data_IF_081722757597
#
_entry.id   IF_081722757597
#
_cell.length_a   1.000
_cell.length_b   1.000
_cell.length_c   1.000
_cell.angle_alpha   90.00
_cell.angle_beta   90.00
_cell.angle_gamma   90.00
#
_symmetry.space_group_name_H-M   'P 1'
#
loop_
_entity.id
_entity.type
_entity.pdbx_description
1 polymer ?
#
# COMPACT_ATOMS: atom_id res chain seq x y z
N UNK A 1 -17.08 41.23 -15.81
CA UNK A 1 -16.50 40.69 -16.76
C UNK A 1 -16.13 39.58 -15.51
N UNK A 2 -16.60 38.11 -15.81
CA UNK A 2 -16.62 37.36 -15.05
C UNK A 2 -15.57 36.84 -15.60
N UNK A 3 -14.90 35.62 -14.64
CA UNK A 3 -14.36 34.55 -15.28
C UNK A 3 -12.81 34.33 -16.18
N UNK A 4 -11.75 33.20 -16.23
CA UNK A 4 -11.81 32.03 -15.23
C UNK A 4 -9.99 31.92 -15.35
N UNK A 5 -9.71 31.82 -14.03
CA UNK A 5 -8.06 31.02 -14.03
C UNK A 5 -8.70 29.72 -14.74
N UNK A 6 -8.08 29.46 -15.95
CA UNK A 6 -7.06 27.73 -15.94
C UNK A 6 -5.80 27.38 -15.38
N UNK A 7 -6.32 27.00 -14.51
CA UNK A 7 -5.42 25.92 -13.29
C UNK A 7 -5.52 24.77 -14.64
N UNK A 8 -3.89 24.61 -14.34
CA UNK A 8 -3.62 22.96 -15.37
C UNK A 8 -3.55 21.99 -14.47
N UNK A 9 -4.64 21.39 -14.70
CA UNK A 9 -4.92 20.44 -13.76
C UNK A 9 -5.54 18.89 -14.91
N UNK A 10 -4.58 18.69 -15.43
CA UNK A 10 -4.47 17.66 -16.36
C UNK A 10 -2.88 16.70 -16.55
N UNK A 11 -2.99 15.46 -16.31
CA UNK A 11 -3.60 14.31 -16.16
C UNK A 11 -3.17 13.47 -15.52
N UNK A 12 -3.40 13.55 -14.11
CA UNK A 12 -3.74 11.53 -13.51
C UNK A 12 -4.06 10.82 -15.00
N UNK A 13 -3.09 9.80 -15.59
CA UNK A 13 -3.42 9.26 -16.46
C UNK A 13 -4.60 8.16 -15.86
N UNK A 14 -5.71 8.08 -16.61
CA UNK A 14 -6.69 6.69 -16.14
C UNK A 14 -5.80 5.57 -16.43
N UNK A 15 -5.45 5.11 -15.57
CA UNK A 15 -4.56 3.33 -15.87
C UNK A 15 -5.98 2.92 -16.68
N UNK A 16 -6.00 2.37 -17.55
CA UNK A 16 -6.72 1.34 -18.34
C UNK A 16 -6.98 -0.04 -17.61
N UNK A 17 -7.15 -0.45 -16.91
CA UNK A 17 -7.47 -1.65 -16.15
C UNK A 17 -7.86 -2.50 -17.51
N UNK A 18 -7.47 -3.66 -17.84
CA UNK A 18 -7.82 -4.56 -19.28
C UNK A 18 -8.79 -5.67 -17.88
N UNK A 19 -9.53 -6.30 -18.58
CA UNK A 19 -10.34 -7.56 -18.30
C UNK A 19 -9.69 -8.76 -17.68
N UNK A 20 -8.87 -8.86 -18.44
CA UNK A 20 -7.78 -9.67 -17.56
C UNK A 20 -7.06 -9.55 -16.14
N UNK A 21 -6.44 -8.15 -16.33
CA UNK A 21 -6.03 -7.61 -14.99
C UNK A 21 -6.96 -7.37 -13.88
N UNK A 22 -8.47 -7.49 -14.24
CA UNK A 22 -9.50 -7.23 -13.18
C UNK A 22 -9.36 -9.11 -12.97
N UNK A 23 -9.54 -9.78 -13.63
CA UNK A 23 -9.98 -11.09 -13.92
C UNK A 23 -9.04 -11.34 -12.16
N UNK A 24 -7.59 -11.08 -12.79
CA UNK A 24 -6.48 -11.88 -11.77
C UNK A 24 -6.73 -10.91 -10.51
N UNK A 25 -6.80 -10.16 -10.08
CA UNK A 25 -6.96 -9.04 -9.18
C UNK A 25 -8.01 -9.97 -8.39
N UNK A 26 -9.21 -9.93 -9.08
CA UNK A 26 -10.53 -10.81 -8.52
C UNK A 26 -10.25 -12.24 -7.92
N UNK A 27 -9.43 -13.19 -8.38
CA UNK A 27 -9.71 -14.47 -8.06
C UNK A 27 -8.43 -14.22 -7.07
N UNK A 28 -7.04 -13.23 -6.76
CA UNK A 28 -6.39 -13.19 -5.79
C UNK A 28 -6.92 -12.70 -5.01
N UNK A 29 -7.96 -11.88 -4.86
CA UNK A 29 -8.76 -11.70 -3.50
C UNK A 29 -9.75 -12.75 -3.21
N UNK A 30 -10.10 -13.40 -3.88
CA UNK A 30 -10.72 -14.80 -3.49
C UNK A 30 -10.01 -15.68 -2.88
N UNK A 31 -9.05 -15.69 -3.36
CA UNK A 31 -7.99 -16.85 -3.12
C UNK A 31 -7.15 -16.55 -1.71
N UNK A 32 -7.25 -14.92 -1.21
CA UNK A 32 -6.72 -14.72 -0.19
C UNK A 32 -7.54 -14.82 1.15
N UNK A 33 -8.99 -13.96 0.66
CA UNK A 33 -10.20 -14.75 1.57
C UNK A 33 -10.51 -16.08 1.94
N UNK A 34 -10.45 -17.25 0.97
CA UNK A 34 -10.07 -18.99 1.47
C UNK A 34 -8.59 -18.90 2.38
N UNK A 35 -7.86 -18.07 2.51
CA UNK A 35 -6.38 -18.43 3.20
C UNK A 35 -5.50 -19.43 2.48
N UNK A 36 -6.01 -19.23 1.13
CA UNK A 36 -4.93 -20.29 0.27
C UNK A 36 -3.78 -19.16 -0.48
N UNK A 37 -2.87 -18.65 0.46
CA UNK A 37 -1.60 -17.98 0.16
C UNK A 37 -0.90 -18.56 -1.04
N UNK A 38 -1.09 -19.43 -1.07
CA UNK A 38 0.24 -19.93 -2.38
C UNK A 38 -0.57 -19.75 -3.60
N UNK A 39 -2.04 -19.71 -4.14
CA UNK A 39 -2.91 -19.75 -5.41
C UNK A 39 -2.83 -18.23 -5.51
N UNK A 40 -2.97 -17.19 -4.02
CA UNK A 40 -2.91 -15.80 -4.51
C UNK A 40 -1.58 -15.30 -4.77
N UNK A 41 -0.57 -15.95 -4.58
CA UNK A 41 0.71 -15.36 -4.85
C UNK A 41 0.96 -15.70 -6.13
N UNK A 42 0.24 -16.61 -6.92
CA UNK A 42 0.84 -17.05 -8.00
C UNK A 42 -0.24 -16.62 -8.77
N UNK A 43 -1.07 -15.30 -8.47
CA UNK A 43 -2.25 -14.75 -9.42
C UNK A 43 -1.83 -13.46 -9.47
N UNK A 44 -1.03 -12.85 -7.83
CA UNK A 44 -0.25 -11.53 -7.87
C UNK A 44 0.65 -11.68 -9.04
N UNK A 45 1.93 -13.17 -8.94
CA UNK A 45 2.62 -12.90 -9.81
C UNK A 45 2.59 -12.86 -11.33
N UNK A 46 1.43 -13.25 -11.57
CA UNK A 46 1.15 -12.57 -13.05
C UNK A 46 0.61 -11.62 -13.10
N UNK A 47 -0.07 -11.00 -12.17
CA UNK A 47 -1.09 -9.73 -12.45
C UNK A 47 0.47 -8.33 -12.27
N UNK A 48 1.71 -8.84 -11.79
CA UNK A 48 2.81 -8.06 -11.24
C UNK A 48 4.01 -8.54 -12.92
N UNK A 49 3.67 -9.14 -13.51
CA UNK A 49 4.09 -9.39 -14.85
C UNK A 49 3.56 -8.73 -15.93
N UNK A 50 2.11 -8.27 -15.88
CA UNK A 50 1.63 -7.32 -16.78
C UNK A 50 1.52 -5.99 -15.84
N UNK A 51 1.41 -5.54 -14.68
CA UNK A 51 2.06 -4.17 -14.11
C UNK A 51 3.04 -4.21 -13.35
N UNK A 52 4.38 -4.23 -13.43
CA UNK A 52 5.41 -4.25 -12.83
C UNK A 52 6.02 -3.39 -11.88
N UNK A 53 5.40 -2.34 -12.51
CA UNK A 53 5.53 -0.71 -11.27
C UNK A 53 4.39 -0.88 -10.13
N UNK A 54 3.29 -1.45 -10.55
CA UNK A 54 2.01 -0.96 -9.49
C UNK A 54 2.30 -1.45 -7.71
N UNK A 55 2.27 -0.09 -7.03
CA UNK A 55 2.65 -0.25 -6.02
C UNK A 55 1.26 -1.17 -5.40
N UNK A 56 0.37 -1.28 -5.68
CA UNK A 56 -0.74 -2.55 -4.92
C UNK A 56 -0.63 -3.92 -4.79
N UNK A 57 -0.29 -4.20 -6.05
CA UNK A 57 0.43 -5.75 -6.52
C UNK A 57 1.56 -6.14 -5.56
N UNK A 58 2.36 -5.14 -5.59
CA UNK A 58 4.12 -5.63 -4.83
C UNK A 58 3.47 -5.40 -3.20
N UNK A 59 2.79 -4.79 -3.01
CA UNK A 59 2.46 -4.74 -1.67
C UNK A 59 1.58 -5.90 -1.37
N UNK A 60 0.80 -6.08 -1.99
CA UNK A 60 -0.32 -7.72 -1.49
C UNK A 60 0.31 -8.21 -1.67
N UNK A 61 1.38 -8.56 -2.77
CA UNK A 61 2.31 -9.69 -2.33
C UNK A 61 3.29 -9.69 -0.95
N UNK A 62 3.79 -8.80 -0.49
CA UNK A 62 4.39 -8.67 0.85
C UNK A 62 3.41 -9.34 1.43
N UNK A 63 2.54 -8.73 1.54
CA UNK A 63 1.20 -9.22 2.95
C UNK A 63 0.90 -10.16 2.55
N UNK A 64 0.69 -11.10 1.18
CA UNK A 64 0.48 -12.57 1.57
C UNK A 64 1.48 -13.47 1.69
N UNK A 65 2.74 -13.10 0.95
CA UNK A 65 3.92 -13.76 2.13
C UNK A 65 4.29 -13.47 3.71
N UNK A 66 3.61 -12.65 4.03
CA UNK A 66 3.30 -12.88 5.56
C UNK A 66 2.67 -13.46 6.06
N UNK A 67 1.59 -13.36 5.49
CA UNK A 67 0.29 -14.07 6.04
C UNK A 67 0.80 -15.75 6.07
N UNK A 68 1.33 -16.04 4.77
CA UNK A 68 1.47 -17.50 4.51
C UNK A 68 2.94 -17.97 4.99
N UNK A 69 3.65 -16.79 5.86
CA UNK A 69 4.51 -17.55 6.90
C UNK A 69 4.24 -17.27 8.41
N UNK A 70 3.00 -17.64 8.22
CA UNK A 70 2.57 -17.23 9.45
C UNK A 70 2.82 -15.74 10.52
N UNK A 71 2.88 -15.06 9.59
CA UNK A 71 3.31 -13.70 10.59
C UNK A 71 5.02 -13.88 11.36
N UNK A 72 5.68 -14.83 11.27
CA UNK A 72 7.07 -15.27 11.56
C UNK A 72 7.90 -14.12 10.75
N UNK A 73 7.76 -13.73 9.98
CA UNK A 73 8.88 -13.23 8.60
C UNK A 73 8.66 -11.63 8.84
N UNK A 74 8.63 -10.77 10.35
CA UNK A 74 8.47 -9.74 10.39
C UNK A 74 9.05 -8.82 9.83
N UNK A 75 10.52 -9.02 10.17
CA UNK A 75 12.04 -8.24 9.65
C UNK A 75 11.93 -7.74 7.87
N UNK A 76 11.72 -9.11 7.66
CA UNK A 76 11.49 -9.28 5.79
C UNK A 76 10.16 -8.45 5.40
N UNK A 77 8.87 -8.62 6.13
CA UNK A 77 8.33 -7.75 5.91
C UNK A 77 7.86 -6.41 5.94
N UNK A 78 8.90 -6.11 6.90
CA UNK A 78 8.79 -4.64 7.11
C UNK A 78 10.06 -3.70 5.92
N UNK A 79 10.87 -4.73 5.54
CA UNK A 79 12.59 -4.26 4.61
C UNK A 79 11.38 -4.26 3.22
N UNK A 80 10.76 -5.16 3.21
CA UNK A 80 10.16 -5.04 1.40
C UNK A 80 8.63 -4.26 1.54
N UNK A 81 8.17 -3.71 2.96
CA UNK A 81 7.08 -2.32 2.39
C UNK A 81 7.62 -1.17 2.51
N UNK A 82 8.97 -1.19 3.47
CA UNK A 82 9.84 -0.08 3.14
C UNK A 82 10.09 0.75 2.22
N UNK A 83 10.76 -0.70 1.21
CA UNK A 83 10.79 -0.38 -0.19
C UNK A 83 9.88 -0.12 -1.16
N UNK A 84 8.68 -0.11 -0.59
CA UNK A 84 7.60 0.34 -1.54
C UNK A 84 7.32 1.49 -1.03
N UNK A 85 7.12 1.80 0.33
CA UNK A 85 6.41 2.54 1.01
C UNK A 85 7.46 4.05 1.52
N UNK A 86 8.71 3.58 1.35
CA UNK A 86 9.98 4.81 2.24
C UNK A 86 9.80 3.79 3.28
N UNK A 87 11.10 4.39 3.78
CA UNK A 87 10.89 4.47 5.70
C UNK A 87 9.80 4.93 6.15
N UNK A 88 9.46 4.48 7.28
CA UNK A 88 8.37 5.30 8.20
C UNK A 88 8.89 6.59 8.44
N UNK A 89 7.54 7.30 8.42
CA UNK A 89 8.03 8.90 8.78
C UNK A 89 8.86 9.09 10.16
N UNK A 90 10.29 10.00 9.79
CA UNK A 90 10.68 9.91 11.42
C UNK A 90 10.30 10.75 12.10
N UNK A 91 10.20 11.25 13.63
CA UNK A 91 9.26 12.37 14.21
C UNK A 91 10.18 13.52 13.49
N UNK A 92 11.52 13.45 13.21
CA UNK A 92 12.29 14.81 13.02
C UNK A 92 12.10 14.89 11.26
N UNK A 93 11.53 14.47 10.27
CA UNK A 93 11.32 14.75 9.21
C UNK A 93 10.43 15.64 8.54
N UNK A 94 9.98 16.80 8.81
CA UNK A 94 9.27 17.54 8.74
C UNK A 94 8.52 17.61 7.10
N UNK A 95 9.16 17.29 6.25
CA UNK A 95 8.71 16.76 5.10
C UNK A 95 8.25 15.84 4.50
N UNK A 96 8.21 14.68 5.67
CA UNK A 96 7.11 13.66 5.20
C UNK A 96 5.67 13.82 4.97
N UNK A 97 5.13 14.59 4.01
CA UNK A 97 3.84 14.30 4.03
C UNK A 97 3.23 13.53 3.60
N UNK A 98 1.79 12.57 3.71
CA UNK A 98 1.25 11.33 3.09
C UNK A 98 0.40 12.17 2.11
N UNK A 99 1.13 12.85 0.75
CA UNK A 99 0.48 13.49 0.27
C UNK A 99 -0.36 12.86 -1.40
N UNK A 100 0.38 11.58 -0.94
CA UNK A 100 -0.19 10.25 -1.59
C UNK A 100 -1.24 9.34 -0.95
N UNK A 101 -2.83 9.27 -1.18
CA UNK A 101 -3.98 8.69 -1.03
C UNK A 101 -3.60 7.49 -1.17
N UNK A 102 -3.08 7.11 -2.55
CA UNK A 102 -2.25 6.15 -3.10
C UNK A 102 -1.59 4.81 -2.01
N UNK A 103 -1.09 5.82 -0.58
CA UNK A 103 -0.06 5.30 -0.20
C UNK A 103 -0.63 4.81 1.30
N UNK A 104 -1.65 5.13 1.72
CA UNK A 104 -2.86 5.26 2.94
C UNK A 104 -2.36 4.16 3.50
N UNK A 105 -2.83 2.89 2.78
CA UNK A 105 -3.27 1.64 3.61
C UNK A 105 -1.94 0.76 3.66
N UNK A 106 -0.99 1.40 2.66
CA UNK A 106 0.14 0.54 2.92
C UNK A 106 1.08 1.24 4.08
N UNK A 107 0.89 2.46 4.29
CA UNK A 107 1.20 3.09 5.92
C UNK A 107 0.52 2.27 6.80
N UNK A 108 -0.96 2.38 6.82
CA UNK A 108 -1.82 1.83 7.82
C UNK A 108 -1.10 0.19 8.36
N UNK A 109 -0.63 -0.50 7.14
CA UNK A 109 -0.10 -1.98 7.46
C UNK A 109 1.63 -1.42 8.21
N UNK A 110 2.31 -0.92 7.52
CA UNK A 110 3.19 -0.49 8.42
C UNK A 110 3.74 -0.37 9.76
N UNK A 111 1.78 0.40 10.00
CA UNK A 111 1.73 1.29 11.33
C UNK A 111 1.53 -0.51 12.31
N UNK A 112 0.76 -1.16 12.01
CA UNK A 112 0.44 -2.44 12.17
C UNK A 112 1.46 -3.64 13.04
N UNK A 113 3.15 -3.44 11.72
CA UNK A 113 4.31 -4.25 11.91
C UNK A 113 4.85 -3.29 13.29
N UNK A 114 4.52 -2.03 12.92
CA UNK A 114 5.70 -1.46 14.36
C UNK A 114 5.01 -1.53 15.52
N UNK A 115 3.66 -1.56 15.37
CA UNK A 115 2.93 -2.19 16.69
C UNK A 115 3.20 -3.84 17.61
N UNK A 116 3.22 -4.52 16.37
CA UNK A 116 3.46 -6.19 16.55
C UNK A 116 5.03 -6.03 16.95
N UNK A 117 5.80 -5.07 16.87
CA UNK A 117 7.44 -5.21 17.02
C UNK A 117 7.48 -4.09 18.30
N UNK A 118 6.87 -3.80 18.71
CA UNK A 118 7.26 -3.10 19.77
C UNK A 118 7.25 -1.61 19.55
N UNK A 119 7.86 -0.85 18.37
CA UNK A 119 7.63 0.06 18.06
C UNK A 119 6.94 1.18 18.45
N UNK A 120 6.06 1.53 19.23
CA UNK A 120 4.50 2.37 19.46
C UNK A 120 4.69 3.72 19.14
N UNK A 121 5.54 4.42 19.30
CA UNK A 121 5.96 5.71 18.79
C UNK A 121 5.97 5.86 17.26
N UNK A 122 6.70 5.00 16.97
CA UNK A 122 6.47 5.04 15.15
C UNK A 122 5.47 4.69 14.92
N UNK A 123 5.22 3.80 14.95
CA UNK A 123 2.90 3.34 14.87
C UNK A 123 2.11 4.40 15.10
N UNK A 124 2.38 5.30 16.26
CA UNK A 124 1.47 5.94 16.45
C UNK A 124 1.62 7.42 15.58
N UNK A 125 2.76 7.67 15.41
CA UNK A 125 2.98 9.18 14.66
C UNK A 125 2.87 8.67 13.02
N UNK A 126 2.84 6.91 12.73
CA UNK A 126 1.81 6.85 11.54
C UNK A 126 0.85 7.35 10.89
N UNK A 127 -0.02 7.10 12.44
CA UNK A 127 -1.54 6.62 12.84
C UNK A 127 -2.08 8.18 12.67
N UNK A 128 -1.27 9.07 13.53
CA UNK A 128 -2.00 10.30 13.74
C UNK A 128 -2.08 11.39 12.34
N UNK A 129 -0.62 11.39 11.87
CA UNK A 129 -0.82 11.50 9.79
C UNK A 129 -2.05 11.38 9.38
N UNK A 130 -2.14 9.73 9.35
CA UNK A 130 -3.12 8.91 8.50
C UNK A 130 -4.40 9.92 8.92
N UNK A 131 -4.88 9.61 10.61
CA UNK A 131 -6.07 10.73 10.46
C UNK A 131 -6.34 11.84 10.42
N UNK A 132 -5.58 12.85 10.23
CA UNK A 132 -5.27 14.32 9.70
C UNK A 132 -5.45 14.18 8.38
N UNK A 133 -5.29 13.29 7.73
CA UNK A 133 -5.51 12.77 6.47
C UNK A 133 -7.01 12.38 5.71
N UNK A 134 -7.18 11.44 6.50
CA UNK A 134 -8.88 10.80 6.41
C UNK A 134 -9.70 11.70 7.03
N UNK A 135 -9.57 12.35 8.42
CA UNK A 135 -10.93 13.29 8.37
C UNK A 135 -10.64 14.66 8.60
N UNK A 136 -10.80 15.47 7.61
CA UNK A 136 -10.39 16.88 7.21
C UNK A 136 -11.43 17.56 8.32
N UNK A 137 -11.02 17.89 9.46
CA UNK A 137 -12.05 18.90 10.57
C UNK A 137 -12.29 20.23 9.60
#
# INVERSE_FOLDING_TARGET
MTETAESSSKEAGTVVITDQERDLAQRALSAFEEQNYTNCLWQLNKLEQLRPKDLKVMHNKVIVEYYKNELKKTELARKSLNAICGPPPSVESQTDDIDDVEKCVMRYNQAVLLYHTRQYEAALHILNKLFAFVEPM
#
